data_IF_267772563190
#
_entry.id   IF_267772563190
#
_cell.length_a   1.000
_cell.length_b   1.000
_cell.length_c   1.000
_cell.angle_alpha   90.00
_cell.angle_beta   90.00
_cell.angle_gamma   90.00
#
_symmetry.space_group_name_H-M   'P 1'
#
loop_
_entity.id
_entity.type
_entity.pdbx_description
1 polymer ?
#
# COMPACT_ATOMS: atom_id res chain seq x y z
N UNK A 1 11.27 -7.31 12.09
CA UNK A 1 10.29 -7.40 11.25
C UNK A 1 10.58 -8.82 9.99
N UNK A 2 10.74 -9.97 10.13
CA UNK A 2 10.84 -11.16 9.42
C UNK A 2 11.00 -10.29 7.50
N UNK A 3 12.26 -10.19 6.52
CA UNK A 3 12.32 -10.10 5.30
C UNK A 3 10.43 -11.01 4.57
N UNK A 4 10.87 -12.46 5.17
CA UNK A 4 9.55 -13.25 4.12
C UNK A 4 7.97 -12.70 4.28
N UNK A 5 8.30 -11.79 5.67
CA UNK A 5 6.86 -11.20 5.70
C UNK A 5 6.82 -9.99 5.00
N UNK A 6 7.70 -9.65 4.78
CA UNK A 6 7.49 -8.35 4.27
C UNK A 6 7.42 -8.01 2.95
N UNK A 7 8.02 -9.26 2.35
CA UNK A 7 8.32 -10.00 0.67
C UNK A 7 6.74 -10.22 0.20
N UNK A 8 5.83 -11.16 1.00
CA UNK A 8 4.75 -11.58 0.93
C UNK A 8 3.20 -9.76 0.81
N UNK A 9 3.78 -9.01 1.56
CA UNK A 9 3.19 -7.97 1.69
C UNK A 9 3.09 -6.79 0.78
N UNK A 10 4.57 -7.05 -0.16
CA UNK A 10 4.49 -6.17 -1.24
C UNK A 10 3.53 -5.73 -1.89
N UNK A 11 3.12 -5.92 -2.64
CA UNK A 11 1.71 -6.37 -3.03
C UNK A 11 0.93 -5.16 -2.74
N UNK A 12 0.49 -5.52 -1.24
CA UNK A 12 -0.41 -4.41 -0.85
C UNK A 12 0.30 -2.98 -0.24
N UNK A 13 1.50 -3.05 -0.09
CA UNK A 13 2.35 -1.79 0.64
C UNK A 13 2.66 -1.41 -0.44
N UNK A 14 2.99 -1.71 -1.93
CA UNK A 14 3.70 -0.57 -2.93
C UNK A 14 2.13 -0.30 -3.91
N UNK A 15 1.60 -0.72 -3.81
CA UNK A 15 0.00 -0.68 -4.91
C UNK A 15 -1.01 -0.53 -4.49
N UNK A 16 -1.24 -0.44 -3.17
CA UNK A 16 -2.41 -0.46 -2.34
C UNK A 16 -3.30 -1.37 -2.73
N UNK A 17 -2.91 -3.00 -3.38
CA UNK A 17 -3.88 -4.24 -3.74
C UNK A 17 -4.43 -4.74 -2.13
N UNK A 18 -6.12 -4.42 -2.23
CA UNK A 18 -7.17 -4.97 -1.26
C UNK A 18 -7.60 -5.84 -2.28
N UNK A 19 -8.99 -6.06 -1.67
CA UNK A 19 -9.49 -7.29 -2.06
C UNK A 19 -11.33 -6.49 -2.13
N UNK A 20 -12.05 -6.94 -2.86
CA UNK A 20 -13.29 -6.53 -3.15
C UNK A 20 -14.48 -8.10 -2.96
N UNK A 21 -15.35 -8.24 -2.37
CA UNK A 21 -16.22 -9.02 -2.01
C UNK A 21 -17.12 -8.91 -3.22
N UNK A 22 -17.87 -9.56 -4.35
CA UNK A 22 -18.43 -9.95 -5.51
C UNK A 22 -20.33 -9.92 -4.79
N UNK A 23 -19.98 -10.49 -3.65
CA UNK A 23 -21.75 -10.45 -3.47
C UNK A 23 -22.00 -8.67 -2.74
N UNK A 24 -21.68 -8.54 -1.34
CA UNK A 24 -22.05 -7.24 -1.25
C UNK A 24 -21.00 -6.15 -1.12
N UNK A 25 -20.41 -5.90 -2.31
CA UNK A 25 -19.31 -4.44 -3.22
C UNK A 25 -18.28 -4.39 -2.31
N UNK A 26 -18.41 -4.58 -0.54
CA UNK A 26 -17.65 -3.98 0.20
C UNK A 26 -16.05 -4.24 -0.14
N UNK A 27 -15.42 -3.03 -0.32
CA UNK A 27 -13.66 -3.08 -0.11
C UNK A 27 -12.97 -3.57 1.25
N UNK A 28 -12.17 -4.30 0.82
CA UNK A 28 -11.41 -4.18 2.61
C UNK A 28 -9.38 -4.16 2.12
N UNK A 29 -9.30 -3.73 2.57
CA UNK A 29 -7.55 -3.45 2.78
C UNK A 29 -7.29 -3.73 4.34
N UNK A 30 -6.09 -4.32 4.66
CA UNK A 30 -5.80 -5.62 4.02
C UNK A 30 -6.55 -6.78 2.97
N UNK A 31 -5.68 -7.21 1.74
CA UNK A 31 -6.65 -7.49 1.27
C UNK A 31 -6.71 -9.42 2.04
N UNK A 32 -7.94 -9.80 2.29
CA UNK A 32 -8.88 -10.78 3.01
C UNK A 32 -9.55 -11.81 1.95
N UNK A 33 -9.54 -13.27 2.23
CA UNK A 33 -9.78 -14.27 1.41
C UNK A 33 -11.35 -14.59 1.89
N UNK A 34 -11.72 -13.75 3.25
CA UNK A 34 -13.22 -14.10 3.51
C UNK A 34 -13.95 -12.64 3.96
N UNK A 35 -15.24 -12.29 3.88
CA UNK A 35 -16.15 -11.40 3.16
C UNK A 35 -16.66 -11.07 5.11
N UNK A 36 -15.98 -10.47 6.16
CA UNK A 36 -16.84 -10.41 7.22
C UNK A 36 -17.99 -9.83 7.49
N UNK A 37 -18.70 -9.08 6.32
CA UNK A 37 -20.00 -8.72 6.05
C UNK A 37 -21.11 -9.59 5.63
N UNK A 38 -20.94 -10.46 5.11
CA UNK A 38 -22.09 -11.31 4.40
C UNK A 38 -22.36 -12.59 5.83
N UNK A 39 -23.52 -12.97 5.56
CA UNK A 39 -23.65 -13.71 6.71
C UNK A 39 -23.11 -15.48 6.39
N UNK A 40 -22.53 -15.42 5.04
CA UNK A 40 -22.13 -17.00 4.97
C UNK A 40 -20.62 -16.79 4.41
N UNK A 41 -19.91 -16.79 5.47
CA UNK A 41 -18.14 -16.71 4.98
C UNK A 41 -17.63 -17.91 4.26
N UNK A 42 -18.48 -18.95 4.13
CA UNK A 42 -17.38 -19.78 3.53
C UNK A 42 -17.47 -19.69 2.26
N UNK A 43 -18.97 -19.66 1.84
CA UNK A 43 -18.83 -18.91 0.25
C UNK A 43 -18.41 -18.11 -0.29
N UNK A 44 -18.15 -17.04 0.66
CA UNK A 44 -17.54 -15.34 0.14
C UNK A 44 -16.02 -15.92 -0.48
N UNK A 45 -15.87 -16.89 -0.22
CA UNK A 45 -14.13 -17.35 -0.62
C UNK A 45 -13.80 -17.10 -2.00
N UNK A 46 -14.63 -17.71 -2.67
CA UNK A 46 -15.14 -17.61 -4.05
C UNK A 46 -15.16 -16.15 -5.02
N UNK A 47 -15.86 -15.73 -3.81
CA UNK A 47 -16.31 -14.46 -3.94
C UNK A 47 -15.81 -12.94 -4.39
N UNK A 48 -14.50 -13.22 -2.85
CA UNK A 48 -13.45 -12.22 -2.89
C UNK A 48 -12.40 -12.16 -4.14
N UNK A 49 -12.61 -11.26 -4.80
CA UNK A 49 -11.85 -10.68 -5.68
C UNK A 49 -10.53 -9.67 -5.55
N UNK A 50 -9.02 -9.42 -6.34
CA UNK A 50 -8.56 -8.59 -5.85
C UNK A 50 -8.94 -7.29 -6.68
N UNK A 51 -8.54 -6.39 -6.12
CA UNK A 51 -9.13 -5.04 -5.66
C UNK A 51 -8.22 -3.66 -6.02
N UNK A 52 -7.65 -3.09 -6.56
CA UNK A 52 -6.61 -2.19 -6.39
C UNK A 52 -7.46 -0.48 -6.04
N UNK A 53 -7.14 -0.44 -4.80
CA UNK A 53 -7.34 1.25 -4.60
C UNK A 53 -6.48 2.35 -5.20
N UNK A 54 -7.40 3.06 -5.40
CA UNK A 54 -6.87 4.81 -6.26
C UNK A 54 -5.63 5.31 -5.16
N UNK A 55 -5.66 5.05 -3.73
CA UNK A 55 -5.68 5.78 -2.41
C UNK A 55 -5.14 7.01 -2.33
N UNK A 56 -6.47 7.59 -2.78
CA UNK A 56 -7.70 8.78 -2.74
C UNK A 56 -7.94 8.34 -1.45
N UNK A 57 -7.64 9.71 -0.01
CA UNK A 57 -8.27 9.59 0.59
C UNK A 57 -8.47 11.26 1.54
N UNK A 58 -9.25 10.65 2.38
CA UNK A 58 -9.37 12.37 3.47
C UNK A 58 -9.27 11.67 5.23
N UNK A 59 -8.03 13.14 5.90
CA UNK A 59 -7.58 12.71 6.77
C UNK A 59 -8.69 12.08 8.14
N UNK A 60 -9.64 11.70 8.86
CA UNK A 60 -9.84 11.18 9.29
C UNK A 60 -9.92 11.86 10.70
N UNK A 61 -8.31 11.02 11.63
CA UNK A 61 -8.05 11.58 12.58
C UNK A 61 -6.74 11.67 12.30
N UNK A 62 -6.16 12.39 13.08
CA UNK A 62 -4.43 12.51 12.93
C UNK A 62 -3.93 12.57 14.50
N UNK A 63 -2.39 12.59 14.55
CA UNK A 63 -1.56 12.72 15.81
C UNK A 63 -0.67 13.09 15.05
N UNK A 64 0.42 14.23 16.23
CA UNK A 64 1.74 14.57 15.68
C UNK A 64 3.02 13.83 16.97
N UNK A 65 3.48 13.10 16.68
CA UNK A 65 4.64 12.28 17.18
C UNK A 65 5.85 12.75 17.23
N UNK A 66 5.86 13.73 18.74
CA UNK A 66 7.14 14.23 19.18
C UNK A 66 7.96 13.81 19.70
N UNK A 67 7.79 12.23 20.13
CA UNK A 67 9.27 11.23 20.38
C UNK A 67 9.23 10.08 19.78
N UNK A 68 9.89 9.79 18.68
CA UNK A 68 10.12 8.67 18.08
C UNK A 68 10.74 7.37 18.49
N UNK A 69 10.00 6.16 18.29
CA UNK A 69 10.58 4.94 18.54
C UNK A 69 11.90 4.46 17.84
N UNK A 70 12.95 3.91 18.33
CA UNK A 70 14.49 3.72 17.79
C UNK A 70 14.12 3.28 16.09
N UNK A 71 14.60 4.14 15.45
CA UNK A 71 15.19 4.06 13.75
C UNK A 71 14.02 5.23 13.07
N UNK A 72 13.43 6.08 14.08
CA UNK A 72 12.28 7.01 13.74
C UNK A 72 12.65 8.63 13.96
N UNK A 73 13.80 8.65 14.76
CA UNK A 73 14.53 9.89 15.29
C UNK A 73 14.28 10.90 14.19
N UNK A 74 14.91 10.88 13.27
CA UNK A 74 15.25 11.56 11.82
C UNK A 74 13.69 12.26 11.27
N UNK A 75 12.91 11.94 11.52
CA UNK A 75 11.58 12.07 11.22
C UNK A 75 10.70 12.71 11.99
N UNK A 76 11.52 13.02 13.65
CA UNK A 76 10.69 13.78 14.31
C UNK A 76 10.38 15.78 13.86
N UNK A 77 9.07 16.09 14.29
CA UNK A 77 7.79 15.79 14.24
C UNK A 77 7.54 15.02 12.91
N UNK A 78 6.52 14.20 12.81
CA UNK A 78 5.60 13.37 12.27
C UNK A 78 4.36 13.38 12.27
N UNK A 79 3.55 13.03 11.27
CA UNK A 79 1.74 12.85 11.47
C UNK A 79 2.01 11.69 11.58
N UNK A 80 1.29 11.18 12.23
CA UNK A 80 0.59 9.47 12.31
C UNK A 80 -0.96 9.53 11.73
N UNK A 81 -1.46 9.37 10.56
CA UNK A 81 -2.88 9.40 10.58
C UNK A 81 -3.91 8.08 9.83
N UNK A 82 -4.98 8.25 10.28
CA UNK A 82 -6.12 7.37 9.73
C UNK A 82 -6.90 7.91 9.05
N UNK A 83 -6.77 7.86 7.41
CA UNK A 83 -6.91 7.99 6.28
C UNK A 83 -8.19 7.78 6.00
N UNK A 84 -9.36 7.85 5.45
CA UNK A 84 -10.51 7.36 4.56
C UNK A 84 -10.69 7.39 3.65
N UNK A 85 -10.23 6.18 2.20
CA UNK A 85 -10.24 5.93 1.43
C UNK A 85 -11.20 6.53 0.64
N UNK A 86 -11.77 6.96 -0.77
CA UNK A 86 -12.78 6.99 -1.30
C UNK A 86 -13.42 5.78 -1.48
N UNK A 87 -12.95 4.65 -1.71
CA UNK A 87 -13.54 2.94 -1.90
C UNK A 87 -14.05 2.75 -0.38
N UNK A 88 -13.93 3.43 0.67
CA UNK A 88 -14.43 2.92 2.25
C UNK A 88 -13.46 2.66 2.93
N UNK A 89 -12.35 1.67 2.85
CA UNK A 89 -11.15 1.39 3.91
C UNK A 89 -10.55 2.53 4.71
N UNK A 90 -9.94 1.99 5.70
CA UNK A 90 -9.53 3.20 6.44
C UNK A 90 -7.97 2.41 6.62
N UNK A 91 -6.97 3.46 6.27
CA UNK A 91 -5.53 3.14 6.12
C UNK A 91 -5.28 3.86 7.02
N UNK A 92 -3.93 3.33 8.16
CA UNK A 92 -3.17 4.25 8.52
C UNK A 92 -2.10 4.08 8.25
N UNK A 93 -1.08 5.55 8.17
CA UNK A 93 -0.11 5.92 7.39
C UNK A 93 0.47 7.22 7.78
N UNK A 94 1.60 7.48 8.14
CA UNK A 94 2.40 9.27 8.00
C UNK A 94 1.57 9.67 7.04
N UNK A 95 1.64 11.14 6.80
CA UNK A 95 1.61 12.21 6.15
C UNK A 95 2.88 13.08 6.30
N UNK A 96 3.09 13.16 4.67
CA UNK A 96 4.21 14.02 4.67
C UNK A 96 3.74 14.85 3.22
N UNK A 97 5.07 16.00 3.27
CA UNK A 97 5.50 16.81 2.51
C UNK A 97 4.56 18.07 2.39
N UNK A 98 3.96 17.93 3.80
CA UNK A 98 3.37 19.08 4.64
C UNK A 98 3.92 19.16 5.82
N UNK A 99 3.70 20.51 6.43
CA UNK A 99 3.81 21.21 7.77
C UNK A 99 3.36 20.51 8.69
N UNK A 100 2.95 19.47 9.91
CA UNK A 100 2.77 19.19 10.85
C UNK A 100 1.38 19.93 11.27
N UNK A 101 1.59 21.22 11.53
CA UNK A 101 0.48 22.55 11.43
C UNK A 101 -0.48 22.65 10.78
N UNK A 102 -0.43 22.23 9.24
CA UNK A 102 -0.91 22.35 8.67
C UNK A 102 -2.04 21.48 8.38
N UNK A 103 -1.65 20.08 8.88
CA UNK A 103 -2.54 18.98 8.64
C UNK A 103 -4.02 19.51 10.04
N UNK A 104 -4.91 18.64 8.88
CA UNK A 104 -6.23 19.07 10.00
C UNK A 104 -7.48 17.91 9.04
N UNK A 105 -8.62 17.60 10.16
CA UNK A 105 -9.14 16.67 9.90
C UNK A 105 -10.03 16.79 8.60
N UNK A 106 -10.05 16.23 7.58
CA UNK A 106 -11.03 16.42 6.08
C UNK A 106 -10.14 16.82 5.11
N UNK A 107 -8.95 16.80 5.76
CA UNK A 107 -7.93 17.53 4.66
C UNK A 107 -7.10 15.78 3.04
N UNK A 108 -8.03 16.28 2.30
CA UNK A 108 -7.57 15.86 1.19
C UNK A 108 -6.22 14.69 1.03
N UNK A 109 -6.14 13.89 0.41
CA UNK A 109 -4.24 13.02 0.62
C UNK A 109 -4.71 12.14 -0.43
N UNK A 110 -3.36 11.59 -0.98
CA UNK A 110 -3.15 10.38 -2.02
C UNK A 110 -1.84 9.74 -0.99
N UNK A 111 -2.01 8.58 -0.96
CA UNK A 111 -0.95 7.67 -1.20
C UNK A 111 0.17 7.52 -2.02
N UNK A 112 1.35 7.97 -1.40
CA UNK A 112 2.55 7.65 -2.12
C UNK A 112 3.56 6.50 -1.77
N UNK A 113 4.74 6.65 -2.52
CA UNK A 113 5.71 5.24 -2.16
C UNK A 113 6.70 5.72 -1.87
N UNK A 114 7.03 5.29 -0.61
CA UNK A 114 8.12 6.14 0.15
C UNK A 114 9.00 4.98 1.10
N UNK A 115 9.91 5.33 1.36
CA UNK A 115 10.67 4.14 2.60
C UNK A 115 10.30 4.18 3.98
N UNK A 116 9.96 3.27 3.99
CA UNK A 116 8.94 2.90 5.79
C UNK A 116 10.45 2.93 6.52
N UNK A 117 11.08 1.94 6.75
CA UNK A 117 12.39 1.94 7.66
C UNK A 117 13.17 1.06 6.63
N UNK A 118 14.19 1.09 7.42
CA UNK A 118 15.61 -0.05 7.24
C UNK A 118 15.97 -0.78 8.32
N UNK A 119 16.61 -1.98 8.08
CA UNK A 119 16.95 -3.22 9.25
C UNK A 119 18.60 -2.76 9.39
N UNK A 120 18.69 -1.37 10.02
CA UNK A 120 20.44 -1.49 10.11
C UNK A 120 21.17 -1.26 9.02
N UNK A 121 22.27 -1.06 8.75
CA UNK A 121 23.27 -0.56 7.47
C UNK A 121 23.53 -2.19 6.55
N UNK A 122 23.24 -3.28 7.30
CA UNK A 122 23.89 -4.36 6.34
C UNK A 122 21.78 -5.26 6.13
N UNK A 123 20.63 -4.52 6.43
CA UNK A 123 19.57 -5.49 6.16
C UNK A 123 18.58 -4.40 5.33
N UNK A 124 17.75 -4.89 5.03
CA UNK A 124 16.58 -4.70 3.94
C UNK A 124 15.96 -3.36 4.20
N UNK A 125 15.47 -2.07 2.74
CA UNK A 125 15.02 -1.32 2.74
C UNK A 125 13.25 -1.64 2.76
N UNK A 126 12.92 -1.13 3.54
CA UNK A 126 11.60 -1.50 3.47
C UNK A 126 10.77 -0.23 2.90
N UNK A 127 10.42 -0.13 1.35
CA UNK A 127 9.22 1.06 1.15
C UNK A 127 7.86 0.14 1.32
N UNK A 128 6.77 1.11 1.16
CA UNK A 128 5.43 1.16 1.13
C UNK A 128 4.75 2.10 0.91
N UNK A 129 3.79 2.17 1.18
CA UNK A 129 2.81 3.73 1.61
C UNK A 129 3.00 4.82 2.38
N UNK A 130 2.84 5.62 2.38
CA UNK A 130 2.67 7.26 3.10
C UNK A 130 1.68 8.03 2.52
N UNK A 131 1.12 9.39 2.86
CA UNK A 131 0.26 10.06 2.30
C UNK A 131 0.59 11.12 2.08
N UNK A 132 0.24 11.80 1.04
CA UNK A 132 0.42 13.51 0.47
C UNK A 132 -0.41 14.20 1.02
N UNK A 133 -0.47 15.29 1.08
CA UNK A 133 -1.54 16.24 0.41
C UNK A 133 -1.90 16.00 -1.02
N UNK A 134 -3.26 16.57 -1.71
CA UNK A 134 -3.35 16.93 -2.98
C UNK A 134 -3.52 18.59 -2.69
N UNK A 135 -2.93 19.18 -3.39
CA UNK A 135 -3.91 20.58 -3.87
C UNK A 135 -4.32 20.49 -5.05
N UNK A 136 -4.84 21.16 -5.13
CA UNK A 136 -6.15 21.61 -5.45
C UNK A 136 -5.81 22.01 -7.24
N UNK A 137 -4.64 22.86 -7.13
CA UNK A 137 -3.70 23.44 -8.70
C UNK A 137 -3.57 22.24 -9.56
N UNK A 138 -3.56 20.46 -9.40
CA UNK A 138 -3.71 19.91 -10.39
C UNK A 138 -4.45 18.74 -9.96
N UNK A 139 -5.64 18.84 -10.00
CA UNK A 139 -6.59 17.58 -10.25
C UNK A 139 -6.41 16.33 -11.09
N UNK A 140 -5.56 15.93 -11.56
CA UNK A 140 -5.16 14.96 -12.21
C UNK A 140 -3.93 13.85 -11.86
N UNK A 141 -4.22 12.73 -11.61
CA UNK A 141 -3.51 11.75 -11.33
C UNK A 141 -2.29 10.99 -12.16
N UNK A 142 -1.15 11.87 -12.16
CA UNK A 142 -0.17 11.16 -12.83
C UNK A 142 0.51 9.82 -12.47
N UNK A 143 -0.50 9.28 -13.19
CA UNK A 143 -0.43 7.43 -13.21
C UNK A 143 0.54 7.79 -14.54
N UNK A 144 1.65 7.03 -13.89
CA UNK A 144 2.74 6.29 -15.46
C UNK A 144 1.85 5.14 -15.71
N UNK A 145 1.39 5.26 -16.97
CA UNK A 145 0.48 4.11 -17.78
C UNK A 145 1.03 2.64 -17.35
N UNK A 146 0.29 1.72 -16.86
CA UNK A 146 0.95 0.28 -17.16
C UNK A 146 1.99 0.47 -18.68
N UNK A 147 3.38 0.16 -18.23
CA UNK A 147 3.79 -0.09 -19.26
C UNK A 147 3.50 -1.47 -19.97
N UNK A 148 2.66 -1.43 -20.72
CA UNK A 148 1.43 -3.05 -21.10
C UNK A 148 2.51 -4.22 -21.34
N UNK A 149 1.96 -5.58 -20.40
CA UNK A 149 2.39 -6.23 -20.00
C UNK A 149 3.43 -6.71 -21.55
N UNK A 150 4.42 -6.91 -21.09
CA UNK A 150 5.50 -7.51 -22.35
C UNK A 150 5.56 -9.08 -21.66
N UNK A 151 4.49 -9.73 -22.55
CA UNK A 151 4.36 -11.12 -22.41
C UNK A 151 6.09 -11.74 -22.24
N UNK A 152 5.98 -12.28 -20.95
CA UNK A 152 6.93 -12.94 -20.60
C UNK A 152 7.60 -14.04 -21.73
N UNK A 153 8.18 -13.40 -22.57
CA UNK A 153 8.92 -15.02 -23.75
C UNK A 153 9.84 -15.49 -22.60
N UNK A 154 9.61 -16.73 -22.93
CA UNK A 154 10.32 -17.95 -22.02
C UNK A 154 11.41 -17.68 -22.95
N UNK A 155 12.83 -18.01 -22.18
CA UNK A 155 13.87 -17.66 -23.11
C UNK A 155 13.93 -19.16 -23.40
N UNK A 156 14.78 -19.35 -24.58
CA UNK A 156 15.20 -20.57 -24.97
C UNK A 156 15.73 -21.70 -24.09
N UNK A 157 15.34 -23.01 -24.40
CA UNK A 157 15.77 -23.86 -23.44
C UNK A 157 17.44 -24.34 -24.23
N UNK A 158 18.89 -23.85 -23.70
CA UNK A 158 19.94 -23.90 -24.09
C UNK A 158 19.99 -25.56 -24.34
N UNK A 159 20.64 -25.81 -25.67
CA UNK A 159 20.70 -27.49 -26.10
C UNK A 159 21.62 -28.22 -24.70
N UNK A 160 20.98 -29.17 -24.71
CA UNK A 160 21.90 -30.27 -23.57
C UNK A 160 23.41 -30.73 -24.25
N UNK A 161 24.81 -30.07 -23.94
CA UNK A 161 25.56 -30.60 -24.51
C UNK A 161 25.58 -31.73 -24.40
N UNK A 162 26.19 -32.96 -25.32
CA UNK A 162 26.86 -34.09 -25.51
C UNK A 162 28.31 -34.38 -24.41
N UNK A 163 27.90 -34.80 -23.40
CA UNK A 163 29.46 -35.87 -23.11
C UNK A 163 29.23 -36.97 -22.47
N UNK A 164 30.03 -37.87 -23.27
CA UNK A 164 30.26 -38.95 -22.82
C UNK A 164 30.03 -40.31 -22.70
N UNK A 165 30.21 -41.00 -24.02
CA UNK A 165 30.30 -42.42 -23.89
C UNK A 165 31.63 -42.66 -25.06
#
# INVERSE_FOLDING_TARGET
>A
MSVARFWRETPRRYNLAGSKCGRCGTVYFPPRAVCPTCPQHRETMAQMGPFQLTGDGTVFAYTVVHEAAEGFEMLVPYVLALVRTVEGPMLTGQVVDIDPSEVRIGLKVRATFRKLREEGKAGVIHYGYKFAPVSDADGAPRRPAPRGTAAASTPDAAPADRASA
#
